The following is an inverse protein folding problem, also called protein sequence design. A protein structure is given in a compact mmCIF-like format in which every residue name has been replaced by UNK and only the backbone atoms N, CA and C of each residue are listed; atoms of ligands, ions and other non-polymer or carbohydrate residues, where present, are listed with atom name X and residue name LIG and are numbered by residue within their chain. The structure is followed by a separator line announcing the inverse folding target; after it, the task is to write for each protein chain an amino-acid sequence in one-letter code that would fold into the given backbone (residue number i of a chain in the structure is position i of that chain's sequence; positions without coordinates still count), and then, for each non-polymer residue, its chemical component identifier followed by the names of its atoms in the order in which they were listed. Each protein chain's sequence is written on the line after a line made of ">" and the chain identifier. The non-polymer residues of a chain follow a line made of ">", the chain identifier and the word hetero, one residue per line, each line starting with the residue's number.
data_IF_157919752598
#
_entry.id   IF_157919752598
#
_cell.length_a   1.000
_cell.length_b   1.000
_cell.length_c   1.000
_cell.angle_alpha   90.00
_cell.angle_beta   90.00
_cell.angle_gamma   90.00
#
_symmetry.space_group_name_H-M   'P 1'
#
loop_
_entity.id
_entity.type
_entity.pdbx_description
1 polymer ?
#
# COMPACT_ATOMS: atom_id res chain seq x y z
N UNK A 1 61.56 42.63 -50.09
CA UNK A 1 61.71 42.76 -48.82
C UNK A 1 60.80 42.41 -47.82
N UNK A 2 60.57 41.04 -47.15
CA UNK A 2 59.92 40.73 -46.08
C UNK A 2 59.27 41.79 -44.81
N UNK A 3 57.37 41.40 -44.73
CA UNK A 3 56.87 42.01 -43.60
C UNK A 3 56.16 40.82 -43.13
N UNK A 4 56.48 39.99 -42.32
CA UNK A 4 55.24 38.96 -41.63
C UNK A 4 54.58 40.10 -40.29
N UNK A 5 53.59 39.98 -40.41
CA UNK A 5 53.07 40.83 -39.30
C UNK A 5 52.02 39.68 -38.79
N UNK A 6 52.16 38.43 -37.10
CA UNK A 6 51.49 37.87 -36.64
C UNK A 6 49.98 38.16 -36.64
N UNK A 7 49.33 36.73 -37.06
CA UNK A 7 47.51 36.63 -36.78
C UNK A 7 47.79 36.50 -35.12
N UNK A 8 47.45 37.06 -34.01
CA UNK A 8 46.63 36.90 -32.89
C UNK A 8 45.06 35.94 -32.89
N UNK A 9 45.34 34.49 -32.31
CA UNK A 9 44.84 33.89 -32.02
C UNK A 9 43.26 34.50 -31.42
N UNK A 10 42.63 34.60 -31.87
CA UNK A 10 40.90 34.96 -30.61
C UNK A 10 40.65 33.80 -29.94
N UNK A 11 40.92 33.82 -29.01
CA UNK A 11 40.70 32.87 -27.75
C UNK A 11 39.06 33.49 -27.50
N UNK A 12 38.57 32.17 -28.27
CA UNK A 12 37.14 32.70 -27.68
C UNK A 12 36.91 31.89 -26.23
N UNK A 13 36.46 32.51 -25.56
CA UNK A 13 35.96 31.96 -24.15
C UNK A 13 35.03 30.69 -24.41
N UNK A 14 35.52 29.40 -24.24
CA UNK A 14 34.83 28.16 -24.26
C UNK A 14 34.31 28.66 -23.03
N UNK A 15 32.70 28.88 -22.92
CA UNK A 15 32.18 28.81 -21.97
C UNK A 15 31.71 27.30 -21.55
N UNK A 16 32.81 26.99 -20.77
CA UNK A 16 32.27 25.48 -20.37
C UNK A 16 30.73 25.91 -19.62
N UNK A 17 29.52 25.44 -20.31
CA UNK A 17 28.59 25.54 -19.40
C UNK A 17 28.79 23.86 -18.52
N UNK A 18 28.65 24.40 -17.41
CA UNK A 18 28.84 23.37 -16.27
C UNK A 18 28.20 22.12 -16.46
N UNK A 19 29.17 20.81 -16.65
CA UNK A 19 28.40 19.74 -17.52
C UNK A 19 27.56 19.63 -15.99
N UNK A 20 25.99 18.98 -16.71
CA UNK A 20 24.87 18.76 -15.74
C UNK A 20 25.33 17.30 -15.39
N UNK A 21 26.21 17.20 -14.36
CA UNK A 21 26.30 16.37 -13.56
C UNK A 21 25.34 15.59 -12.16
N UNK A 22 24.22 14.79 -12.95
CA UNK A 22 23.07 14.43 -12.90
C UNK A 22 23.49 12.96 -11.66
N UNK A 23 24.64 12.43 -11.63
CA UNK A 23 24.80 11.30 -10.31
C UNK A 23 25.61 11.92 -9.07
N UNK A 24 26.40 12.91 -9.56
CA UNK A 24 26.65 13.78 -8.12
C UNK A 24 25.79 14.62 -7.83
N UNK A 25 24.56 15.18 -7.88
CA UNK A 25 23.54 15.77 -7.57
C UNK A 25 22.06 14.46 -7.37
N UNK A 26 22.35 13.64 -7.75
CA UNK A 26 21.65 12.58 -6.64
C UNK A 26 22.32 12.36 -5.76
N UNK A 27 23.52 11.89 -5.96
CA UNK A 27 24.22 11.54 -4.47
C UNK A 27 24.23 12.75 -3.32
N UNK A 28 24.69 13.70 -3.94
CA UNK A 28 24.97 15.10 -3.07
C UNK A 28 23.25 14.94 -2.13
N UNK A 29 21.87 14.58 -2.83
CA UNK A 29 20.71 14.81 -2.18
C UNK A 29 20.32 13.40 -1.22
N UNK A 30 20.76 12.04 -1.96
CA UNK A 30 20.76 10.91 -1.01
C UNK A 30 21.20 11.15 0.29
N UNK A 31 22.83 11.31 -0.31
CA UNK A 31 23.71 11.47 1.76
C UNK A 31 22.70 12.23 2.16
N UNK A 32 22.51 13.57 2.02
CA UNK A 32 21.83 14.59 2.63
C UNK A 32 20.50 13.98 3.81
N UNK A 33 19.70 13.84 3.09
CA UNK A 33 18.14 13.45 3.39
C UNK A 33 18.37 11.62 3.86
N UNK A 34 19.76 11.06 3.77
CA UNK A 34 19.81 9.53 4.67
C UNK A 34 20.44 9.76 5.96
N UNK A 35 21.22 11.72 6.19
CA UNK A 35 21.84 12.16 7.58
C UNK A 35 21.44 11.82 8.63
N UNK A 36 22.36 11.23 9.97
CA UNK A 36 21.56 11.14 10.98
C UNK A 36 20.80 12.31 11.57
N UNK A 37 20.95 13.94 10.89
CA UNK A 37 20.76 15.05 11.54
C UNK A 37 19.05 14.70 11.13
N UNK A 38 18.45 13.95 10.75
CA UNK A 38 16.82 13.89 9.58
C UNK A 38 16.53 13.15 11.18
N UNK A 39 17.07 11.67 11.56
CA UNK A 39 16.54 10.80 12.29
C UNK A 39 15.44 9.85 11.63
N UNK A 40 15.40 9.94 10.40
CA UNK A 40 14.28 9.17 9.91
C UNK A 40 13.56 10.70 8.88
N UNK A 41 12.23 10.28 8.25
CA UNK A 41 11.68 11.27 8.02
C UNK A 41 9.77 10.99 7.56
N UNK A 42 9.55 10.86 8.70
CA UNK A 42 7.82 10.04 8.63
C UNK A 42 7.38 11.31 9.25
N UNK A 43 5.92 11.21 8.54
CA UNK A 43 4.86 12.53 8.64
C UNK A 43 5.14 12.52 10.38
N UNK A 44 4.94 14.60 10.96
CA UNK A 44 4.81 14.68 12.18
C UNK A 44 5.57 14.21 12.78
N UNK A 45 7.19 14.18 12.21
CA UNK A 45 8.97 14.34 13.42
C UNK A 45 9.28 15.32 12.61
N UNK A 46 10.36 15.78 13.44
CA UNK A 46 11.37 16.70 13.38
C UNK A 46 12.36 16.26 12.06
N UNK A 47 12.48 15.05 11.46
CA UNK A 47 12.93 14.63 10.07
C UNK A 47 12.12 14.88 9.15
N UNK A 48 10.94 15.34 9.10
CA UNK A 48 9.73 15.89 8.12
C UNK A 48 10.07 17.15 8.06
N UNK A 49 9.81 18.07 9.41
CA UNK A 49 10.19 19.55 8.96
C UNK A 49 11.70 19.88 8.37
N UNK A 50 12.81 19.01 8.94
CA UNK A 50 13.97 19.36 8.11
C UNK A 50 13.83 18.68 6.67
N UNK A 51 13.74 17.19 6.45
CA UNK A 51 13.17 17.39 5.20
C UNK A 51 12.43 18.16 4.15
N UNK A 52 10.99 19.21 4.60
CA UNK A 52 10.57 19.68 3.71
C UNK A 52 11.43 20.98 3.79
N UNK A 53 12.22 21.56 4.96
CA UNK A 53 12.79 22.65 4.82
C UNK A 53 14.11 22.60 3.89
N UNK A 54 14.96 21.53 3.80
CA UNK A 54 15.48 20.97 2.69
C UNK A 54 15.17 20.95 0.84
N UNK A 55 13.86 20.63 0.76
CA UNK A 55 13.04 20.49 -0.17
C UNK A 55 12.75 21.21 -0.98
N UNK A 56 12.56 22.75 0.07
CA UNK A 56 12.18 24.58 -0.22
C UNK A 56 13.37 24.61 -0.82
N UNK A 57 14.35 24.76 -0.23
CA UNK A 57 15.91 25.46 -0.47
C UNK A 57 16.26 24.98 -1.56
N UNK A 58 16.33 23.41 -2.05
CA UNK A 58 16.43 22.93 -2.99
C UNK A 58 15.67 23.22 -3.96
N UNK A 59 14.11 23.97 -4.11
CA UNK A 59 13.16 24.70 -5.22
C UNK A 59 13.57 25.84 -5.42
N UNK A 60 13.54 26.68 -4.47
CA UNK A 60 14.14 28.01 -4.46
C UNK A 60 15.64 28.02 -5.45
N UNK A 61 16.59 27.75 -4.59
CA UNK A 61 18.52 27.00 -5.81
C UNK A 61 17.84 27.03 -7.09
N UNK A 62 17.05 26.20 -7.72
CA UNK A 62 16.49 25.89 -8.73
C UNK A 62 15.78 27.08 -9.48
N UNK A 63 14.91 28.03 -8.85
CA UNK A 63 14.71 29.06 -9.67
C UNK A 63 12.91 29.18 -9.44
N UNK A 64 12.44 28.20 -9.03
CA UNK A 64 11.37 27.53 -8.98
C UNK A 64 10.23 28.53 -7.75
N UNK A 65 8.99 28.50 -8.62
CA UNK A 65 7.90 29.47 -7.78
C UNK A 65 6.96 28.71 -6.92
N UNK A 66 6.66 29.48 -5.61
CA UNK A 66 6.03 28.43 -4.81
C UNK A 66 4.56 27.88 -5.75
N UNK A 67 4.06 26.58 -5.47
CA UNK A 67 2.80 25.99 -6.01
C UNK A 67 1.89 25.30 -5.09
N UNK A 68 2.32 25.47 -3.92
CA UNK A 68 1.40 24.88 -3.16
C UNK A 68 -0.28 26.14 -2.86
N UNK A 69 -0.88 25.78 -1.48
CA UNK A 69 -2.30 26.54 -1.58
C UNK A 69 -1.50 28.00 -1.20
N UNK A 70 -2.40 28.75 -1.41
CA UNK A 70 -2.23 30.40 -1.32
C UNK A 70 -1.50 31.10 -1.70
N UNK A 71 -0.21 30.37 -2.77
CA UNK A 71 1.06 31.29 -2.90
C UNK A 71 2.30 30.40 -2.33
N UNK A 72 1.62 29.63 -1.23
CA UNK A 72 3.04 28.85 -0.31
C UNK A 72 3.52 27.54 -1.24
N UNK A 73 4.87 27.15 -0.62
CA UNK A 73 5.24 26.25 -1.12
C UNK A 73 4.62 24.78 -0.75
N UNK A 74 3.46 24.52 -0.40
CA UNK A 74 2.67 23.58 0.83
C UNK A 74 1.56 23.64 0.37
N UNK A 75 1.25 21.90 0.39
CA UNK A 75 -0.26 21.60 -0.03
C UNK A 75 -0.32 20.73 1.81
N UNK A 76 -1.70 21.00 2.77
CA UNK A 76 -1.69 20.67 3.85
C UNK A 76 -2.36 19.25 3.78
N UNK A 77 -1.68 18.09 4.18
CA UNK A 77 -2.49 16.71 4.24
C UNK A 77 -2.38 16.54 5.77
N UNK A 78 -3.38 16.93 6.03
CA UNK A 78 -4.26 16.40 7.53
C UNK A 78 -4.26 14.48 7.78
N UNK A 79 -3.43 14.03 8.65
CA UNK A 79 -3.36 12.91 8.95
C UNK A 79 -4.10 12.55 10.25
N UNK A 80 -4.50 11.41 10.51
CA UNK A 80 -4.37 10.88 11.91
C UNK A 80 -3.38 9.99 11.61
N UNK A 81 -2.57 9.95 13.09
CA UNK A 81 -1.73 8.66 13.17
C UNK A 81 -2.27 8.10 14.43
N UNK A 82 -2.42 6.92 13.68
CA UNK A 82 -3.20 5.51 14.34
C UNK A 82 -2.21 4.58 14.76
N UNK A 83 -2.22 4.23 16.33
CA UNK A 83 -1.38 3.28 17.02
C UNK A 83 -2.41 2.04 17.44
N UNK A 84 -2.87 1.44 16.92
CA UNK A 84 -3.81 0.33 17.54
C UNK A 84 -2.76 -1.06 18.30
N UNK A 85 -3.52 -1.64 19.18
CA UNK A 85 -3.36 -3.01 20.28
C UNK A 85 -4.67 -3.61 19.49
N UNK A 86 -3.81 -5.11 18.87
CA UNK A 86 -5.02 -5.64 18.20
C UNK A 86 -4.84 -7.29 19.11
N UNK A 87 -6.38 -7.68 19.18
CA UNK A 87 -6.56 -8.76 19.50
C UNK A 87 -7.33 -9.59 18.26
N UNK A 88 -7.04 -11.22 18.02
CA UNK A 88 -7.96 -11.54 17.39
C UNK A 88 -7.59 -13.26 17.82
N UNK A 89 -8.91 -13.83 17.67
CA UNK A 89 -9.20 -15.31 17.79
C UNK A 89 -10.38 -15.77 16.55
N UNK A 90 -10.38 -16.93 17.19
CA UNK A 90 -11.39 -18.36 15.92
C UNK A 90 -11.50 -19.13 16.60
N UNK A 91 -12.67 -19.36 16.88
CA UNK A 91 -13.90 -19.91 18.04
C UNK A 91 -14.18 -21.22 16.64
N UNK A 92 -14.06 -22.25 16.89
CA UNK A 92 -14.20 -23.58 15.94
C UNK A 92 -15.93 -24.47 16.41
N UNK A 93 -16.67 -23.95 16.69
CA UNK A 93 -18.44 -24.02 17.42
C UNK A 93 -18.04 -23.74 18.60
N UNK A 94 -19.10 -24.45 19.07
CA UNK A 94 -19.52 -23.86 20.64
C UNK A 94 -18.90 -23.84 21.64
N UNK A 95 -18.27 -25.23 21.86
CA UNK A 95 -17.51 -25.91 23.08
C UNK A 95 -16.01 -26.08 22.59
N UNK A 96 -15.33 -25.48 21.36
CA UNK A 96 -13.65 -25.24 21.38
C UNK A 96 -13.24 -24.65 21.67
N UNK A 97 -12.02 -24.69 22.15
CA UNK A 97 -10.91 -23.84 22.91
C UNK A 97 -10.72 -22.98 21.67
N UNK A 98 -10.75 -21.31 21.92
CA UNK A 98 -9.76 -20.35 20.77
C UNK A 98 -8.84 -20.95 20.14
N UNK A 99 -8.68 -20.66 18.77
CA UNK A 99 -7.53 -20.54 17.89
C UNK A 99 -6.94 -19.24 18.22
N UNK A 100 -5.86 -18.90 19.00
CA UNK A 100 -5.45 -17.56 18.74
C UNK A 100 -3.96 -17.49 18.28
N UNK A 101 -3.71 -16.58 17.29
CA UNK A 101 -2.34 -16.21 16.58
C UNK A 101 -1.49 -15.64 17.66
N UNK A 102 0.10 -16.07 17.70
CA UNK A 102 0.87 -15.26 18.27
C UNK A 102 0.97 -13.77 17.58
N UNK A 103 0.45 -12.61 17.96
CA UNK A 103 0.61 -11.33 16.91
C UNK A 103 1.98 -11.08 18.01
N UNK A 104 2.50 -10.00 17.01
CA UNK A 104 2.50 -9.97 14.98
C UNK A 104 3.19 -10.58 14.46
N UNK A 105 3.42 -11.76 14.87
CA UNK A 105 3.72 -13.33 14.22
C UNK A 105 3.69 -14.06 12.96
N UNK A 106 2.13 -14.41 13.57
CA UNK A 106 1.13 -15.23 13.27
C UNK A 106 -0.03 -14.59 12.26
N UNK A 107 -0.10 -13.03 13.40
CA UNK A 107 -1.38 -12.76 12.45
C UNK A 107 -0.64 -10.83 12.98
N UNK A 108 -1.21 -9.53 11.68
CA UNK A 108 -1.31 -8.53 12.05
C UNK A 108 -2.86 -8.41 11.93
N UNK A 109 -3.75 -7.20 12.70
CA UNK A 109 -4.74 -6.27 12.71
C UNK A 109 -4.62 -4.97 13.10
N UNK A 110 -4.97 -4.13 11.69
CA UNK A 110 -5.21 -2.68 12.45
C UNK A 110 -6.68 -2.24 12.24
N UNK A 111 -6.88 -1.16 12.99
CA UNK A 111 -8.00 -0.99 12.68
C UNK A 111 -8.08 0.88 12.12
N UNK A 112 -8.60 1.27 10.84
CA UNK A 112 -8.25 2.73 10.75
C UNK A 112 -9.52 3.17 11.25
N UNK A 113 -10.34 3.08 11.60
CA UNK A 113 -11.74 3.66 12.25
C UNK A 113 -10.96 4.81 13.32
N UNK A 114 -11.80 5.98 13.10
CA UNK A 114 -11.24 7.07 13.83
C UNK A 114 -11.67 6.86 14.95
N UNK A 115 -12.42 6.04 15.68
CA UNK A 115 -12.88 5.71 16.88
C UNK A 115 -11.71 5.47 17.72
N UNK A 116 -12.17 5.10 19.34
CA UNK A 116 -10.88 4.90 19.82
C UNK A 116 -10.97 3.31 20.33
N UNK A 117 -11.69 2.12 20.16
CA UNK A 117 -12.07 1.13 19.57
C UNK A 117 -12.49 0.63 18.51
N UNK A 118 -12.35 -0.66 18.13
CA UNK A 118 -13.27 -2.09 17.48
C UNK A 118 -13.18 -3.46 18.18
N UNK A 119 -14.68 -3.45 18.39
CA UNK A 119 -14.51 -4.61 19.12
C UNK A 119 -16.20 -5.39 18.01
N UNK A 120 -15.71 -6.90 17.59
CA UNK A 120 -16.66 -7.86 16.95
C UNK A 120 -16.36 -8.70 17.92
N UNK A 121 -17.23 -9.47 18.46
CA UNK A 121 -17.08 -10.96 19.32
C UNK A 121 -17.39 -12.22 18.43
N UNK A 122 -18.57 -11.89 17.50
CA UNK A 122 -18.91 -13.22 16.47
C UNK A 122 -19.23 -12.51 14.59
N UNK A 123 -17.81 -12.70 14.49
CA UNK A 123 -18.21 -12.64 12.50
C UNK A 123 -17.88 -13.87 11.73
N UNK A 124 -19.02 -14.70 11.34
CA UNK A 124 -19.01 -15.74 10.57
C UNK A 124 -17.16 -15.50 9.75
N UNK A 125 -16.60 -16.88 9.66
CA UNK A 125 -14.99 -16.95 8.75
C UNK A 125 -15.33 -17.51 7.30
N UNK A 126 -15.00 -16.69 5.88
CA UNK A 126 -15.49 -16.98 4.73
C UNK A 126 -14.20 -17.02 4.18
N UNK A 127 -13.39 -18.00 3.55
CA UNK A 127 -12.78 -17.89 2.29
C UNK A 127 -13.07 -17.59 1.10
N UNK A 128 -12.65 -16.47 0.76
CA UNK A 128 -13.60 -16.09 -0.45
C UNK A 128 -12.31 -16.14 -2.25
N UNK A 129 -11.42 -17.22 -1.81
CA UNK A 129 -10.87 -16.95 -2.79
C UNK A 129 -9.25 -16.00 -3.07
N UNK A 130 -9.67 -15.40 -3.90
CA UNK A 130 -8.60 -14.33 -4.08
C UNK A 130 -9.50 -12.99 -4.07
N UNK A 131 -10.60 -12.79 -3.47
CA UNK A 131 -11.65 -11.93 -3.18
C UNK A 131 -11.63 -10.85 -4.65
N UNK A 132 -12.10 -11.53 -6.00
CA UNK A 132 -11.51 -10.53 -6.86
C UNK A 132 -13.18 -10.50 -7.78
N UNK A 133 -13.87 -9.19 -8.17
CA UNK A 133 -14.40 -9.24 -9.25
C UNK A 133 -14.41 -8.49 -10.09
N UNK A 134 -13.60 -9.12 -11.43
CA UNK A 134 -13.79 -8.20 -12.75
C UNK A 134 -14.43 -8.63 -13.47
N UNK A 135 -15.53 -8.04 -13.96
CA UNK A 135 -16.55 -8.54 -14.82
C UNK A 135 -15.96 -8.40 -16.12
N UNK A 136 -14.96 -7.83 -16.77
CA UNK A 136 -14.38 -7.60 -18.10
C UNK A 136 -13.54 -8.88 -18.23
N UNK A 137 -13.67 -10.30 -17.01
CA UNK A 137 -13.55 -11.81 -17.42
C UNK A 137 -13.89 -12.57 -17.08
N UNK A 138 -15.29 -12.07 -16.60
CA UNK A 138 -16.23 -12.89 -16.20
C UNK A 138 -15.85 -13.25 -15.11
N UNK A 139 -15.16 -12.72 -13.93
CA UNK A 139 -14.86 -13.69 -12.72
C UNK A 139 -15.18 -13.02 -11.83
N UNK A 140 -16.27 -13.45 -11.09
CA UNK A 140 -16.30 -13.31 -9.66
C UNK A 140 -16.03 -14.04 -8.15
N UNK A 141 -15.16 -13.63 -7.74
CA UNK A 141 -15.18 -15.06 -6.38
C UNK A 141 -16.31 -15.24 -5.32
N UNK A 142 -17.25 -14.34 -5.44
CA UNK A 142 -18.12 -14.00 -3.93
C UNK A 142 -18.91 -14.72 -4.88
N UNK A 143 -19.48 -14.75 -5.90
CA UNK A 143 -20.64 -15.65 -6.92
C UNK A 143 -22.03 -15.08 -5.97
N UNK A 144 -22.03 -14.16 -5.28
CA UNK A 144 -22.95 -13.54 -4.49
C UNK A 144 -23.55 -13.61 -3.19
N UNK A 145 -22.56 -14.57 -2.29
CA UNK A 145 -22.27 -14.30 -1.09
C UNK A 145 -22.51 -13.33 -0.60
N UNK A 146 -23.43 -13.08 0.55
CA UNK A 146 -23.66 -11.85 1.35
C UNK A 146 -22.46 -12.06 2.36
N UNK A 147 -21.75 -10.78 2.25
CA UNK A 147 -20.58 -10.72 2.89
C UNK A 147 -20.67 -9.72 4.25
N UNK A 148 -22.14 -9.04 4.35
CA UNK A 148 -22.31 -8.57 5.53
C UNK A 148 -22.01 -8.55 6.57
N UNK A 149 -21.31 -7.97 7.42
CA UNK A 149 -20.41 -8.27 8.76
C UNK A 149 -20.09 -10.02 8.98
N UNK A 150 -19.64 -10.55 7.70
CA UNK A 150 -18.22 -11.40 8.12
C UNK A 150 -17.51 -10.85 8.20
N UNK A 151 -16.23 -11.94 8.45
CA UNK A 151 -14.46 -11.71 8.09
C UNK A 151 -14.48 -12.56 7.04
N UNK A 152 -13.99 -12.03 5.89
CA UNK A 152 -13.32 -12.32 4.69
C UNK A 152 -11.81 -13.03 4.76
N UNK A 153 -11.38 -14.24 4.73
CA UNK A 153 -9.95 -14.23 4.61
C UNK A 153 -9.65 -14.70 3.12
N UNK A 154 -8.77 -14.06 2.30
CA UNK A 154 -8.58 -14.03 1.00
C UNK A 154 -6.95 -14.38 1.03
N UNK A 155 -6.82 -15.01 -0.79
CA UNK A 155 -5.12 -14.74 -1.19
C UNK A 155 -4.94 -13.68 -1.30
N UNK A 156 -3.45 -13.37 -1.17
CA UNK A 156 -2.60 -12.10 -1.81
C UNK A 156 -2.61 -12.28 -3.18
N UNK A 157 -2.50 -11.46 -3.66
CA UNK A 157 -1.80 -11.17 -5.33
C UNK A 157 -3.52 -11.62 -6.89
N UNK A 158 -3.22 -11.27 -7.64
CA UNK A 158 -4.16 -11.70 -8.86
C UNK A 158 -4.21 -13.38 -8.28
N UNK A 159 -5.19 -14.10 -8.87
CA UNK A 159 -5.82 -15.54 -9.30
C UNK A 159 -4.49 -16.10 -10.74
N UNK A 160 -3.84 -17.07 -10.46
CA UNK A 160 -2.97 -17.28 -11.33
C UNK A 160 -3.80 -18.32 -12.31
N UNK A 161 -4.32 -17.43 -13.00
CA UNK A 161 -4.93 -18.22 -14.12
C UNK A 161 -3.98 -19.08 -15.15
N UNK A 162 -3.99 -20.29 -15.44
CA UNK A 162 -3.07 -21.01 -16.30
C UNK A 162 -3.47 -20.34 -17.92
N UNK A 163 -2.55 -20.40 -18.91
CA UNK A 163 -3.24 -20.73 -20.24
C UNK A 163 -3.68 -21.54 -20.64
N UNK A 164 -4.68 -22.33 -21.15
CA UNK A 164 -5.19 -23.45 -21.41
C UNK A 164 -4.53 -23.93 -22.67
N UNK A 165 -4.06 -22.97 -23.94
CA UNK A 165 -3.25 -23.18 -24.61
C UNK A 165 -1.77 -23.60 -24.32
N UNK A 166 -1.00 -23.13 -23.42
CA UNK A 166 0.00 -23.61 -23.01
C UNK A 166 0.15 -23.65 -21.48
N UNK A 167 0.01 -24.95 -20.71
CA UNK A 167 -0.14 -25.86 -19.91
C UNK A 167 0.84 -25.28 -18.60
N UNK A 168 1.07 -24.68 -17.53
CA UNK A 168 2.37 -24.14 -16.75
C UNK A 168 2.32 -22.94 -17.25
N UNK A 169 1.99 -22.21 -17.87
CA UNK A 169 2.27 -20.66 -18.41
C UNK A 169 0.81 -19.83 -17.41
N UNK A 170 1.32 -18.56 -17.08
CA UNK A 170 -0.06 -18.05 -16.84
C UNK A 170 -0.89 -17.47 -18.31
N UNK A 171 -2.11 -16.92 -18.24
CA UNK A 171 -2.41 -16.79 -19.04
C UNK A 171 -2.13 -14.96 -19.07
N UNK A 172 -1.59 -14.51 -20.53
CA UNK A 172 -1.33 -12.73 -20.41
C UNK A 172 -3.01 -11.90 -20.78
N UNK A 173 -3.76 -12.54 -20.91
CA UNK A 173 -5.03 -12.22 -21.40
C UNK A 173 -6.38 -12.09 -20.00
N UNK A 174 -6.19 -12.94 -18.97
CA UNK A 174 -6.88 -12.71 -17.73
C UNK A 174 -5.89 -12.62 -16.88
N UNK A 175 -6.01 -11.46 -16.01
CA UNK A 175 -4.79 -11.00 -15.12
C UNK A 175 -3.65 -10.54 -15.24
N UNK A 176 -3.06 -10.03 -16.62
CA UNK A 176 -2.31 -9.86 -17.31
C UNK A 176 -0.84 -11.20 -17.07
N UNK A 177 -0.88 -11.95 -17.13
CA UNK A 177 -0.38 -12.89 -16.50
C UNK A 177 0.84 -12.83 -14.77
N UNK A 178 1.80 -12.27 -15.17
CA UNK A 178 3.27 -11.97 -13.99
C UNK A 178 2.92 -11.13 -13.78
N UNK A 179 2.45 -9.64 -14.56
CA UNK A 179 2.14 -8.34 -13.79
C UNK A 179 0.84 -8.63 -13.11
N UNK A 180 1.27 -7.66 -12.05
CA UNK A 180 0.52 -7.87 -10.80
C UNK A 180 -0.36 -6.88 -11.29
N UNK A 181 -2.11 -6.88 -11.75
CA UNK A 181 -3.09 -5.96 -11.59
C UNK A 181 -3.64 -5.46 -10.43
N UNK A 182 -5.11 -4.73 -10.91
CA UNK A 182 -5.25 -4.17 -9.79
C UNK A 182 -5.66 -4.43 -8.89
N UNK A 183 -6.41 -6.26 -9.37
CA UNK A 183 -7.20 -6.90 -8.12
C UNK A 183 -5.69 -7.56 -7.05
N UNK A 184 -4.78 -7.84 -7.89
CA UNK A 184 -3.49 -8.30 -6.68
C UNK A 184 -3.14 -7.23 -6.10
N UNK A 185 -3.32 -5.96 -5.82
CA UNK A 185 -3.18 -5.61 -4.79
C UNK A 185 -3.98 -5.99 -3.36
N UNK A 186 -3.02 -5.51 -2.46
CA UNK A 186 -3.58 -5.88 -0.80
C UNK A 186 -4.90 -4.57 -0.71
N UNK A 187 -4.40 -3.42 -0.98
CA UNK A 187 -5.49 -2.41 -0.61
C UNK A 187 -6.56 -2.75 -2.19
N UNK A 188 -7.16 -3.31 -2.94
CA UNK A 188 -8.32 -3.91 -3.34
C UNK A 188 -8.78 -4.54 -2.92
N UNK A 189 -8.31 -5.18 -2.02
CA UNK A 189 -8.78 -6.35 -1.05
C UNK A 189 -9.60 -5.90 -0.14
N UNK A 190 -9.51 -5.02 0.83
CA UNK A 190 -9.52 -3.99 1.90
C UNK A 190 -10.83 -3.21 1.06
N UNK A 191 -10.67 -2.38 -0.14
CA UNK A 191 -11.40 -2.02 -0.34
C UNK A 191 -13.01 -2.49 -0.70
N UNK A 192 -12.96 -3.58 -1.73
CA UNK A 192 -13.91 -4.53 -2.44
C UNK A 192 -14.85 -5.16 -0.55
N UNK A 193 -14.09 -5.54 0.06
CA UNK A 193 -14.33 -6.27 1.55
C UNK A 193 -15.33 -5.21 1.99
N UNK A 194 -14.72 -3.41 2.11
CA UNK A 194 -15.56 -2.82 2.80
C UNK A 194 -16.43 -1.99 2.07
N UNK A 195 -16.78 -2.30 0.75
CA UNK A 195 -18.21 -2.55 -0.05
C UNK A 195 -18.96 -3.25 -0.06
N UNK A 196 -18.48 -4.51 0.22
CA UNK A 196 -19.51 -5.53 -0.10
C UNK A 196 -19.91 -5.83 1.84
N UNK A 197 -19.62 -4.53 2.63
CA UNK A 197 -19.83 -4.67 3.96
C UNK A 197 -19.31 -5.55 5.20
N UNK A 198 -18.34 -6.01 4.61
CA UNK A 198 -17.66 -7.17 5.84
C UNK A 198 -17.22 -6.99 6.77
N UNK A 199 -17.26 -7.32 8.06
CA UNK A 199 -16.78 -7.06 9.50
C UNK A 199 -15.09 -7.10 9.14
N UNK A 200 -14.22 -7.48 8.80
CA UNK A 200 -12.83 -7.68 8.46
C UNK A 200 -12.43 -8.28 7.17
N UNK A 201 -11.22 -7.97 6.98
CA UNK A 201 -10.77 -8.61 5.52
C UNK A 201 -9.55 -8.82 6.03
N UNK A 202 -9.19 -10.63 6.21
CA UNK A 202 -7.54 -10.90 6.92
C UNK A 202 -6.46 -11.83 5.41
N UNK A 203 -6.22 -10.71 4.80
CA UNK A 203 -4.83 -11.80 3.52
C UNK A 203 -4.25 -12.57 4.06
N UNK A 204 -4.22 -14.06 3.65
CA UNK A 204 -3.07 -14.34 3.58
C UNK A 204 -1.95 -14.18 3.16
N UNK A 205 -0.60 -14.25 3.86
CA UNK A 205 0.44 -13.86 2.99
C UNK A 205 0.89 -15.24 2.34
N UNK A 206 1.91 -14.98 1.36
CA UNK A 206 2.75 -16.12 0.93
C UNK A 206 4.07 -15.28 -0.08
N UNK A 207 5.28 -15.79 0.77
CA UNK A 207 6.12 -14.67 -0.06
C UNK A 207 6.72 -14.90 -1.39
N UNK A 208 5.87 -15.89 -2.25
CA UNK A 208 5.96 -15.54 -3.31
C UNK A 208 5.06 -14.74 -4.43
N UNK A 209 4.14 -14.39 -3.96
CA UNK A 209 2.95 -13.96 -4.55
C UNK A 209 2.96 -12.30 -3.85
N UNK A 210 3.40 -12.31 -2.64
CA UNK A 210 3.28 -10.63 -2.17
C UNK A 210 4.60 -10.24 -2.76
N UNK A 211 5.89 -10.97 -2.58
CA UNK A 211 7.45 -10.49 -3.43
C UNK A 211 8.22 -9.92 -2.76
N UNK A 212 7.95 -10.59 -0.73
CA UNK A 212 8.57 -10.14 0.13
C UNK A 212 8.26 -10.53 1.56
N UNK A 213 9.31 -11.15 2.50
CA UNK A 213 8.87 -11.99 3.59
C UNK A 213 7.77 -11.33 4.55
N UNK A 214 6.68 -12.26 5.27
CA UNK A 214 5.97 -11.66 6.10
C UNK A 214 6.21 -11.21 7.25
N UNK A 215 7.96 -11.02 7.71
CA UNK A 215 8.58 -9.64 8.70
C UNK A 215 8.52 -8.17 8.03
N UNK A 216 8.13 -7.76 6.43
CA UNK A 216 7.81 -6.65 6.15
C UNK A 216 6.30 -6.41 6.85
N UNK A 217 5.33 -6.96 6.47
CA UNK A 217 4.28 -7.15 6.92
C UNK A 217 4.39 -6.62 8.78
N UNK A 218 4.80 -7.55 9.28
CA UNK A 218 4.20 -7.62 10.57
C UNK A 218 5.07 -6.41 11.40
N UNK A 219 6.20 -6.31 10.73
CA UNK A 219 6.87 -4.75 10.87
C UNK A 219 6.34 -3.67 11.07
N UNK A 220 5.05 -3.33 9.93
CA UNK A 220 4.60 -2.48 9.38
C UNK A 220 3.64 -2.08 9.93
N UNK A 221 2.85 -3.41 10.45
CA UNK A 221 1.34 -3.38 11.36
C UNK A 221 1.38 -2.72 13.17
N UNK A 222 3.29 -3.12 13.41
CA UNK A 222 3.56 -2.77 14.80
C UNK A 222 3.73 -1.45 15.20
N UNK A 223 3.25 -0.07 13.99
CA UNK A 223 4.04 0.70 13.95
C UNK A 223 3.16 1.97 14.31
N UNK A 224 2.76 3.39 14.56
CA UNK A 224 1.93 4.05 13.98
C UNK A 224 1.89 3.92 12.49
N UNK A 225 0.55 4.11 11.77
CA UNK A 225 0.15 4.01 10.67
C UNK A 225 -0.49 5.30 10.46
N UNK A 226 -0.63 5.76 9.12
CA UNK A 226 -1.55 6.99 8.72
C UNK A 226 -2.38 6.83 8.05
N UNK A 227 -3.68 7.85 8.46
CA UNK A 227 -4.73 7.58 7.48
C UNK A 227 -5.60 9.19 7.18
N UNK A 228 -5.61 9.74 6.22
CA UNK A 228 -6.35 10.84 5.97
C UNK A 228 -7.42 11.62 6.98
N UNK A 229 -6.91 12.70 7.60
CA UNK A 229 -7.81 13.16 8.55
C UNK A 229 -9.54 13.57 7.59
N UNK A 230 -10.13 12.85 7.02
CA UNK A 230 -11.02 13.34 5.98
C UNK A 230 -12.29 13.27 6.85
N UNK A 231 -13.09 14.13 6.56
CA UNK A 231 -14.18 14.78 7.33
C UNK A 231 -15.93 13.54 6.13
N UNK A 232 -15.36 13.41 5.27
CA UNK A 232 -16.45 12.24 4.68
C UNK A 232 -15.36 11.08 4.16
N UNK A 233 -14.68 10.21 5.89
CA UNK A 233 -14.37 8.69 5.18
C UNK A 233 -15.29 7.44 4.73
N UNK A 234 -14.50 7.15 3.23
CA UNK A 234 -14.86 6.46 2.45
C UNK A 234 -15.99 5.24 3.42
N UNK A 235 -16.71 4.04 3.33
CA UNK A 235 -16.97 3.30 4.52
C UNK A 235 -15.37 1.98 4.07
N UNK A 236 -15.23 1.66 5.16
CA UNK A 236 -14.28 0.31 5.79
C UNK A 236 -14.70 -0.67 6.81
N UNK A 237 -13.93 -1.94 6.42
CA UNK A 237 -14.09 -2.97 7.51
C UNK A 237 -13.88 -2.91 8.70
N UNK A 238 -14.38 -3.12 9.47
CA UNK A 238 -13.66 -2.26 11.19
C UNK A 238 -12.46 -2.46 11.38
N UNK A 239 -11.83 -3.87 10.48
CA UNK A 239 -10.43 -4.55 10.94
C UNK A 239 -9.81 -5.01 9.42
N UNK A 240 -9.01 -4.66 9.51
CA UNK A 240 -8.02 -5.29 8.05
C UNK A 240 -6.05 -5.88 8.52
N UNK A 241 -5.99 -6.75 7.82
CA UNK A 241 -4.97 -7.80 8.75
C UNK A 241 -4.69 -8.87 7.56
N UNK A 242 -3.66 -9.29 8.11
CA UNK A 242 -2.61 -10.50 7.05
C UNK A 242 -2.39 -11.41 8.11
N UNK A 243 -2.48 -12.86 7.54
CA UNK A 243 -2.55 -13.77 8.47
C UNK A 243 -1.05 -14.31 7.92
N UNK A 244 0.06 -14.90 8.81
CA UNK A 244 0.94 -15.88 7.97
C UNK A 244 0.61 -16.76 7.53
N UNK A 245 1.07 -17.61 6.67
CA UNK A 245 0.72 -18.53 5.76
C UNK A 245 0.48 -19.93 6.90
N UNK A 246 1.53 -20.77 7.40
CA UNK A 246 1.43 -21.24 8.38
C UNK A 246 0.64 -21.38 9.42
N UNK A 247 0.23 -19.97 10.05
CA UNK A 247 -1.21 -19.44 10.86
C UNK A 247 -2.59 -19.80 10.16
N UNK A 248 -2.65 -19.53 8.66
CA UNK A 248 -3.89 -19.52 8.10
C UNK A 248 -3.94 -21.28 7.61
N UNK A 249 -2.93 -21.73 7.59
CA UNK A 249 -3.08 -23.50 7.37
C UNK A 249 -3.40 -24.00 8.37
N UNK A 250 -3.19 -23.77 9.50
CA UNK A 250 -3.65 -24.32 10.98
C UNK A 250 -4.97 -23.71 11.12
N UNK A 251 -5.54 -22.84 11.14
CA UNK A 251 -6.84 -22.61 10.72
C UNK A 251 -7.74 -23.07 9.56
N UNK A 252 -7.66 -23.54 8.75
CA UNK A 252 -8.14 -24.37 7.91
C UNK A 252 -7.99 -25.62 7.67
N UNK A 253 -6.60 -26.47 8.26
CA UNK A 253 -6.81 -27.80 9.06
C UNK A 253 -7.87 -27.91 10.17
N UNK A 254 -8.08 -27.15 11.05
CA UNK A 254 -9.08 -26.84 12.00
C UNK A 254 -10.53 -26.82 12.01
N UNK A 255 -10.91 -25.94 10.73
CA UNK A 255 -12.22 -26.41 9.91
C UNK A 255 -12.11 -27.32 9.14
N UNK A 256 -11.17 -28.65 9.15
CA UNK A 256 -11.67 -30.02 8.29
C UNK A 256 -11.02 -29.41 6.30
N UNK A 257 -10.56 -28.41 6.63
CA UNK A 257 -10.39 -27.64 5.09
C UNK A 257 -8.87 -27.65 4.59
N UNK A 258 -8.70 -28.46 3.30
CA UNK A 258 -7.49 -28.48 2.69
C UNK A 258 -6.88 -26.99 2.00
N UNK A 259 -5.87 -26.26 2.38
CA UNK A 259 -5.67 -25.12 2.39
C UNK A 259 -5.05 -25.23 1.09
N UNK A 260 -4.22 -26.18 0.86
CA UNK A 260 -3.51 -26.57 -0.84
C UNK A 260 -5.05 -26.56 -1.72
N UNK A 261 -5.44 -27.48 -1.39
CA UNK A 261 -6.71 -27.86 -2.53
C UNK A 261 -7.85 -26.51 -2.90
N UNK A 262 -8.13 -25.97 -1.36
CA UNK A 262 -9.14 -24.96 -2.00
C UNK A 262 -8.41 -23.34 -2.85
N UNK A 263 -6.92 -23.48 -1.99
CA UNK A 263 -5.93 -22.46 -3.20
C UNK A 263 -5.83 -22.45 -4.44
N UNK A 264 -5.74 -23.85 -4.78
CA UNK A 264 -6.10 -24.74 -6.80
C UNK A 264 -7.07 -24.32 -6.95
N UNK A 265 -8.10 -24.28 -6.32
CA UNK A 265 -9.29 -24.29 -6.69
C UNK A 265 -9.94 -22.77 -6.79
N UNK A 266 -9.15 -21.86 -5.82
CA UNK A 266 -9.67 -20.39 -6.18
C UNK A 266 -8.71 -19.73 -7.14
N UNK A 267 -7.90 -20.57 -7.98
CA UNK A 267 -7.02 -20.29 -9.48
C UNK A 267 -8.26 -20.78 -9.97
N UNK A 268 -9.20 -21.13 -10.29
CA UNK A 268 -10.43 -20.92 -11.61
C UNK A 268 -11.72 -20.37 -11.28
N UNK A 269 -12.00 -19.86 -12.18
CA UNK A 269 -13.59 -18.99 -12.38
C UNK A 269 -14.69 -19.83 -12.01
N UNK A 270 -14.47 -21.19 -11.36
CA UNK A 270 -15.99 -21.82 -11.29
C UNK A 270 -15.61 -22.11 -9.11
N UNK A 271 -14.54 -21.45 -9.12
CA UNK A 271 -14.48 -21.28 -7.46
C UNK A 271 -16.09 -20.68 -7.18
N UNK A 272 -16.17 -21.68 -5.79
CA UNK A 272 -17.41 -20.97 -4.46
C UNK A 272 -16.25 -20.92 -3.28
N UNK A 273 -16.95 -19.41 -2.51
CA UNK A 273 -16.33 -19.35 -1.65
C UNK A 273 -16.74 -20.72 -0.48
N UNK A 274 -16.03 -20.61 0.19
CA UNK A 274 -16.35 -21.71 1.72
C UNK A 274 -16.36 -20.93 2.63
N UNK A 275 -17.48 -21.18 3.69
CA UNK A 275 -17.35 -21.35 5.02
C UNK A 275 -16.50 -21.94 5.88
N UNK A 276 -15.62 -21.36 6.88
CA UNK A 276 -14.81 -22.11 7.54
C UNK A 276 -15.39 -22.92 9.05
N UNK A 277 -16.52 -22.27 9.53
CA UNK A 277 -16.94 -22.73 10.24
C UNK A 277 -16.31 -22.31 11.47
N UNK A 278 -15.94 -21.32 11.42
CA UNK A 278 -14.95 -20.13 12.69
C UNK A 278 -16.30 -19.47 12.84
N UNK A 279 -15.96 -18.93 13.54
CA UNK A 279 -16.32 -17.41 14.29
C UNK A 279 -15.08 -16.62 14.53
N UNK A 280 -15.06 -15.68 14.05
CA UNK A 280 -13.63 -14.42 14.30
C UNK A 280 -13.93 -13.43 15.53
N UNK A 281 -12.86 -13.29 16.24
CA UNK A 281 -13.21 -12.74 17.45
C UNK A 281 -12.48 -11.40 17.32
N UNK A 282 -12.37 -10.04 17.69
CA UNK A 282 -11.44 -9.25 17.27
C UNK A 282 -11.75 -7.97 17.69
N UNK A 283 -10.91 -7.05 18.41
CA UNK A 283 -10.68 -5.91 18.54
C UNK A 283 -9.27 -5.06 18.47
N UNK A 284 -9.27 -3.73 18.33
CA UNK A 284 -8.45 -3.59 18.25
C UNK A 284 -8.77 -1.58 18.93
N UNK A 285 -7.52 -1.50 19.83
CA UNK A 285 -7.94 -0.53 20.70
C UNK A 285 -6.79 0.58 20.14
N UNK A 286 -7.27 1.55 19.70
CA UNK A 286 -6.41 3.06 18.95
C UNK A 286 -6.29 4.18 19.84
N UNK A 287 -4.40 4.47 19.78
CA UNK A 287 -4.44 5.71 20.13
C UNK A 287 -4.01 6.30 18.69
N UNK A 288 -5.33 7.47 18.64
CA UNK A 288 -5.09 8.27 17.49
C UNK A 288 -4.89 9.81 17.75
N UNK A 289 -3.67 10.11 17.26
CA UNK A 289 -3.16 11.59 16.99
C UNK A 289 -3.41 12.33 16.09
N UNK A 290 -4.22 13.22 16.11
CA UNK A 290 -3.91 14.60 14.57
C UNK A 290 -2.39 14.98 13.97
N UNK A 291 -2.11 15.15 13.11
CA UNK A 291 -0.67 15.26 12.48
C UNK A 291 -0.64 16.13 10.94
N UNK A 292 -0.38 17.39 11.29
CA UNK A 292 -0.34 18.11 10.27
C UNK A 292 0.81 18.06 9.28
N UNK A 293 0.89 17.00 8.57
CA UNK A 293 1.78 16.85 7.07
C UNK A 293 1.21 17.80 6.46
N UNK A 294 2.41 17.63 5.13
CA UNK A 294 2.01 18.69 3.74
C UNK A 294 2.70 18.02 2.30
N UNK A 295 2.39 18.19 1.49
CA UNK A 295 3.08 17.84 0.17
C UNK A 295 4.25 18.77 -0.38
N UNK A 296 4.96 19.36 -0.69
CA UNK A 296 5.82 20.28 -1.28
C UNK A 296 5.73 20.41 -2.67
N UNK A 297 5.42 21.74 -2.93
CA UNK A 297 5.06 21.65 -4.86
C UNK A 297 5.97 23.21 -5.03
N UNK A 298 6.89 22.90 -5.80
CA UNK A 298 7.36 24.15 -6.99
C UNK A 298 6.88 24.11 -8.60
N UNK A 299 7.11 25.22 -9.01
CA UNK A 299 6.83 25.42 -10.12
C UNK A 299 7.69 26.03 -11.25
N UNK A 300 8.34 25.60 -12.63
CA UNK A 300 8.29 25.89 -13.05
C UNK A 300 7.66 26.60 -14.54
N UNK A 301 7.62 27.80 -14.73
CA UNK A 301 6.37 28.21 -15.62
C UNK A 301 7.12 27.92 -16.83
N UNK A 302 6.29 27.75 -17.38
CA UNK A 302 6.50 27.05 -19.42
C UNK A 302 6.34 28.57 -19.89
N UNK A 303 7.46 29.02 -21.02
CA UNK A 303 7.57 29.99 -21.51
C UNK A 303 6.36 30.18 -22.95
N UNK A 304 5.73 29.21 -23.58
CA UNK A 304 4.53 29.24 -24.44
C UNK A 304 3.28 29.64 -23.98
N UNK A 305 2.89 30.53 -23.81
CA UNK A 305 1.61 31.68 -23.73
C UNK A 305 0.25 30.72 -24.14
N UNK A 306 0.09 30.09 -24.84
CA UNK A 306 -0.76 29.08 -25.18
C UNK A 306 -0.91 27.79 -24.37
N UNK A 307 0.58 27.40 -23.56
CA UNK A 307 0.14 25.98 -22.92
C UNK A 307 0.25 26.32 -21.38
N UNK A 308 0.41 27.27 -21.12
CA UNK A 308 0.26 28.27 -19.76
C UNK A 308 -0.35 27.74 -18.82
N UNK A 309 -1.55 27.40 -19.07
CA UNK A 309 -2.62 26.43 -18.43
C UNK A 309 -2.39 24.59 -18.31
N UNK A 310 -1.43 24.42 -19.08
CA UNK A 310 -0.96 22.47 -18.72
C UNK A 310 0.15 22.75 -17.99
N UNK A 311 0.32 21.48 -17.22
CA UNK A 311 1.29 21.29 -16.24
C UNK A 311 1.57 19.49 -16.60
N UNK A 312 3.18 19.77 -16.08
CA UNK A 312 3.70 18.35 -16.13
C UNK A 312 3.92 18.18 -14.56
N UNK A 313 3.04 16.84 -14.15
CA UNK A 313 3.50 16.87 -12.67
C UNK A 313 4.06 15.48 -12.62
#
# INVERSE_FOLDING_TARGET
>A
MSSFLALLPLLTPQSAEPAFDAAARLREGLVELAADAYEGRAPGTAGEERTVAYLVERMQALGLEPAGVDGTWFQPVPLLGVQGKPRLSFVLGAQAEPLEPLLPHEAVLSSRSHGAAVAVDDSEVVFVGYGVVAPEHDWNDYKGLDCRGKTLVMLVNDPPVEDPARPGKLDEAVFRGRAMTYYGRWTYKYEIASELGAAACLIVHETGPAGYPYAVVSGSFGRENFDLDDPKPRPRVQAEGWLAEPFARKLFGASGQDFDALKRAAARADFKPVTLGARARFGVENRVRAVASRNVAGALRGSDPALAGEWLV
#
